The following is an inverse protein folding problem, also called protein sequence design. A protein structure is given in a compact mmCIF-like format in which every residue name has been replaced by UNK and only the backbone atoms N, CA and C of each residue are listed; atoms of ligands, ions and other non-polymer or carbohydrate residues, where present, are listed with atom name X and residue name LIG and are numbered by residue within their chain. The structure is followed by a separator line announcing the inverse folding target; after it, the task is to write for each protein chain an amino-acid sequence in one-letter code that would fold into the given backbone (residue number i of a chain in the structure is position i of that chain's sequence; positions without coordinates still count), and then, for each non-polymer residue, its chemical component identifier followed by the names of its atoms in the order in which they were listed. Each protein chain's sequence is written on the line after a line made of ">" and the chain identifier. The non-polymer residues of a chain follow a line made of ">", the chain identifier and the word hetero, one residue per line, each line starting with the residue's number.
data_IF_704533283496
#
_entry.id   IF_704533283496
#
_cell.length_a   1.000
_cell.length_b   1.000
_cell.length_c   1.000
_cell.angle_alpha   90.00
_cell.angle_beta   90.00
_cell.angle_gamma   90.00
#
_symmetry.space_group_name_H-M   'P 1'
#
loop_
_entity.id
_entity.type
_entity.pdbx_description
1 polymer ?
#
# COMPACT_ATOMS: atom_id res chain seq x y z
N UNK A 1 2.80 44.20 46.73
CA UNK A 1 3.51 43.29 46.79
C UNK A 1 2.43 41.71 45.99
N UNK A 2 2.57 41.47 44.55
CA UNK A 2 3.14 40.60 44.30
C UNK A 2 2.83 38.78 45.04
N UNK A 3 2.72 38.42 43.74
CA UNK A 3 2.49 36.40 43.97
C UNK A 3 1.07 36.08 44.20
N UNK A 4 0.58 35.76 44.10
CA UNK A 4 0.32 34.04 42.80
C UNK A 4 -0.34 34.84 41.62
N UNK A 5 -0.04 34.72 40.46
CA UNK A 5 -0.18 33.72 39.66
C UNK A 5 1.02 32.86 39.13
N UNK A 6 0.10 31.86 39.77
CA UNK A 6 0.99 30.28 39.00
C UNK A 6 0.13 28.97 39.90
N UNK A 7 -1.13 29.07 39.40
CA UNK A 7 -1.99 27.88 39.08
C UNK A 7 -2.66 27.40 38.03
N UNK A 8 -1.95 27.47 36.51
CA UNK A 8 -1.99 27.30 35.63
C UNK A 8 -0.97 26.72 34.47
N UNK A 9 0.03 26.36 34.83
CA UNK A 9 1.45 25.50 34.25
C UNK A 9 1.64 24.08 34.33
N UNK A 10 0.74 22.99 35.19
CA UNK A 10 1.47 22.01 35.26
C UNK A 10 0.62 20.48 35.04
N UNK A 11 -0.48 20.19 34.57
CA UNK A 11 -0.92 19.68 33.83
C UNK A 11 -0.77 19.79 31.82
N UNK A 12 0.49 20.26 31.98
CA UNK A 12 1.22 19.46 30.65
C UNK A 12 0.97 18.24 30.66
N UNK A 13 -0.21 18.97 29.30
CA UNK A 13 -0.79 17.25 28.38
C UNK A 13 0.08 16.69 27.87
N UNK A 14 1.33 15.75 28.13
CA UNK A 14 2.15 14.76 27.29
C UNK A 14 0.93 13.95 26.67
N UNK A 15 -0.03 15.05 25.77
CA UNK A 15 -0.10 14.37 24.47
C UNK A 15 0.80 13.28 23.58
N UNK A 16 1.32 12.51 24.01
CA UNK A 16 1.92 11.98 23.44
C UNK A 16 1.18 11.10 22.59
N UNK A 17 0.75 12.31 21.30
CA UNK A 17 0.07 11.41 20.15
C UNK A 17 0.93 10.12 19.87
N UNK A 18 0.07 8.87 20.56
CA UNK A 18 1.07 7.79 20.27
C UNK A 18 0.80 7.70 18.61
N UNK A 19 1.71 7.65 18.15
CA UNK A 19 2.19 7.26 16.64
C UNK A 19 1.14 6.28 16.17
N UNK A 20 0.28 6.24 15.68
CA UNK A 20 -1.02 4.87 15.79
C UNK A 20 -0.90 4.51 13.76
N UNK A 21 -0.02 3.05 14.10
CA UNK A 21 0.08 2.45 12.55
C UNK A 21 -1.35 1.96 11.82
N UNK A 22 -1.88 2.67 11.54
CA UNK A 22 -3.22 2.26 10.73
C UNK A 22 -3.27 1.73 9.59
N UNK A 23 -3.93 0.81 9.33
CA UNK A 23 -3.65 -0.48 7.88
C UNK A 23 -5.57 -0.44 7.59
N UNK A 24 -6.00 -0.16 6.61
CA UNK A 24 -7.47 -1.26 6.38
C UNK A 24 -7.20 -2.31 6.29
N UNK A 25 -8.09 -2.62 7.18
CA UNK A 25 -7.88 -4.33 7.43
C UNK A 25 -9.90 -4.62 6.96
N UNK A 26 -9.67 -5.80 6.56
CA UNK A 26 -10.84 -6.35 5.89
C UNK A 26 -11.38 -7.38 7.05
N UNK A 27 -12.51 -7.80 7.05
CA UNK A 27 -13.51 -8.40 8.43
C UNK A 27 -12.50 -9.75 8.99
N UNK A 28 -11.60 -10.27 8.06
CA UNK A 28 -10.48 -11.40 8.68
C UNK A 28 -9.71 -10.69 9.23
N UNK A 29 -9.18 -9.67 9.28
CA UNK A 29 -8.25 -8.72 9.54
C UNK A 29 -6.48 -8.86 9.32
N UNK A 30 -7.04 -9.28 7.52
CA UNK A 30 -6.08 -9.00 7.32
C UNK A 30 -5.99 -7.24 6.16
N UNK A 31 -4.46 -7.33 6.08
CA UNK A 31 -4.43 -5.43 5.59
C UNK A 31 -4.50 -5.70 4.03
N UNK A 32 -5.60 -4.88 3.64
CA UNK A 32 -5.78 -4.60 2.07
C UNK A 32 -6.42 -3.55 1.72
N UNK A 33 -5.58 -3.20 0.33
CA UNK A 33 -5.96 -1.52 0.24
C UNK A 33 -6.95 -2.24 -1.06
N UNK A 34 -8.12 -1.26 -0.87
CA UNK A 34 -9.02 -1.39 -2.13
C UNK A 34 -9.83 -0.20 -2.44
N UNK A 35 -10.75 0.37 -3.78
CA UNK A 35 -11.36 1.21 -4.24
C UNK A 35 -11.65 1.04 -5.07
N UNK A 36 -13.09 0.99 -5.04
CA UNK A 36 -13.65 1.09 -6.45
C UNK A 36 -13.46 2.54 -7.16
N UNK A 37 -13.46 2.99 -8.54
CA UNK A 37 -12.77 3.80 -8.96
C UNK A 37 -13.78 3.93 -10.26
N UNK A 38 -14.72 5.28 -10.24
CA UNK A 38 -15.50 5.39 -11.70
C UNK A 38 -14.42 5.61 -12.55
N UNK A 39 -14.88 5.24 -13.87
CA UNK A 39 -14.28 5.63 -14.82
C UNK A 39 -15.35 5.57 -16.90
N UNK A 40 -16.01 6.70 -16.68
CA UNK A 40 -17.43 7.06 -17.10
C UNK A 40 -16.97 6.87 -18.18
N UNK A 41 -17.45 6.46 -19.26
CA UNK A 41 -17.17 6.06 -20.98
C UNK A 41 -16.39 4.78 -21.32
N UNK A 42 -15.92 4.20 -20.60
CA UNK A 42 -14.84 3.11 -20.83
C UNK A 42 -15.84 1.71 -20.44
N UNK A 43 -15.60 0.81 -21.58
CA UNK A 43 -16.36 -0.69 -21.11
C UNK A 43 -15.63 -1.46 -20.69
N UNK A 44 -16.20 -2.38 -19.64
CA UNK A 44 -15.12 -3.57 -19.25
C UNK A 44 -13.76 -4.27 -20.09
N UNK A 45 -14.50 -4.00 -21.43
CA UNK A 45 -13.03 -4.86 -22.69
C UNK A 45 -11.83 -3.60 -22.90
N UNK A 46 -12.40 -2.80 -22.50
CA UNK A 46 -11.25 -0.99 -22.54
C UNK A 46 -10.63 -1.36 -20.90
N UNK A 47 -10.99 -1.43 -19.92
CA UNK A 47 -10.67 -1.77 -18.57
C UNK A 47 -9.87 -2.90 -18.73
N UNK A 48 -10.30 -4.31 -18.80
CA UNK A 48 -9.82 -4.95 -18.78
C UNK A 48 -7.89 -5.16 -19.73
N UNK A 49 -8.36 -4.75 -20.53
CA UNK A 49 -6.88 -4.27 -21.77
C UNK A 49 -6.32 -3.26 -20.99
N UNK A 50 -6.76 -2.19 -20.75
CA UNK A 50 -5.92 -1.22 -19.38
C UNK A 50 -5.14 -1.92 -18.62
N UNK A 51 -6.13 -2.90 -17.36
CA UNK A 51 -5.00 -3.13 -16.68
C UNK A 51 -4.18 -4.58 -16.86
N UNK A 52 -4.12 -5.25 -17.93
CA UNK A 52 -3.33 -5.76 -18.21
C UNK A 52 -2.19 -4.69 -18.76
N UNK A 53 -1.94 -4.39 -19.35
CA UNK A 53 -1.08 -3.28 -20.06
C UNK A 53 -0.07 -2.21 -18.49
N UNK A 54 -1.12 -2.19 -16.89
CA UNK A 54 -0.53 -1.69 -15.85
C UNK A 54 0.77 -2.96 -15.72
N UNK A 55 -0.15 -3.86 -15.60
CA UNK A 55 1.16 -5.29 -15.28
C UNK A 55 2.80 -5.01 -16.17
N UNK A 56 2.26 -5.01 -17.99
CA UNK A 56 3.10 -5.28 -18.93
C UNK A 56 4.10 -3.84 -18.75
N UNK A 57 3.46 -2.30 -18.15
CA UNK A 57 4.14 -1.21 -18.35
C UNK A 57 4.63 -1.23 -17.18
N UNK A 58 4.43 -1.23 -16.02
CA UNK A 58 4.94 -1.00 -14.53
C UNK A 58 5.69 -2.49 -14.05
N UNK A 59 5.65 -3.34 -14.46
CA UNK A 59 6.24 -4.69 -13.94
C UNK A 59 6.88 -5.35 -14.74
N UNK A 60 6.71 -4.88 -16.31
CA UNK A 60 7.48 -5.85 -17.51
C UNK A 60 7.08 -7.24 -17.29
N UNK A 61 6.26 -7.81 -17.07
CA UNK A 61 5.47 -8.81 -17.27
C UNK A 61 4.94 -9.38 -18.48
N UNK A 62 5.20 -10.56 -19.16
CA UNK A 62 5.04 -11.10 -19.95
C UNK A 62 3.26 -11.29 -20.40
N UNK A 63 2.92 -10.83 -20.74
CA UNK A 63 1.40 -11.27 -21.15
C UNK A 63 0.79 -12.96 -20.66
N UNK A 64 1.56 -13.63 -21.52
CA UNK A 64 1.33 -15.12 -21.31
C UNK A 64 1.53 -15.88 -19.74
N UNK A 65 2.27 -14.91 -19.15
CA UNK A 65 2.33 -15.17 -17.34
C UNK A 65 1.31 -14.34 -16.52
N UNK A 66 0.28 -13.51 -17.19
CA UNK A 66 -0.26 -12.73 -16.16
C UNK A 66 -1.72 -13.73 -16.06
N UNK A 67 -2.21 -13.75 -14.81
CA UNK A 67 -3.35 -14.44 -14.28
C UNK A 67 -4.51 -13.93 -14.55
N UNK A 68 -5.24 -14.08 -15.61
CA UNK A 68 -6.34 -13.78 -16.13
C UNK A 68 -7.60 -14.41 -15.69
N UNK A 69 -8.88 -13.93 -15.88
CA UNK A 69 -10.00 -14.51 -15.20
C UNK A 69 -10.88 -13.44 -16.54
N UNK A 70 -10.78 -14.37 -17.75
CA UNK A 70 -11.87 -13.60 -18.58
C UNK A 70 -13.54 -13.50 -18.52
N UNK A 71 -14.14 -14.50 -18.15
CA UNK A 71 -15.09 -14.74 -17.50
C UNK A 71 -15.54 -13.80 -16.41
N UNK A 72 -14.73 -13.16 -15.43
CA UNK A 72 -15.23 -11.89 -14.30
C UNK A 72 -14.33 -10.70 -14.86
N UNK A 73 -13.44 -10.79 -15.99
CA UNK A 73 -12.94 -9.25 -16.38
C UNK A 73 -11.83 -8.91 -15.32
N UNK A 74 -10.74 -9.99 -14.96
CA UNK A 74 -10.51 -10.03 -14.04
C UNK A 74 -8.37 -10.32 -14.06
N UNK A 75 -7.68 -8.95 -13.59
CA UNK A 75 -6.42 -9.46 -13.82
C UNK A 75 -5.69 -9.35 -12.38
N UNK A 76 -4.74 -10.48 -12.46
CA UNK A 76 -4.07 -10.40 -10.91
C UNK A 76 -2.72 -10.74 -11.10
N UNK A 77 -1.52 -10.24 -10.57
CA UNK A 77 -0.13 -11.16 -10.40
C UNK A 77 0.61 -11.07 -9.36
N UNK A 78 1.49 -11.47 -8.68
CA UNK A 78 2.24 -11.06 -7.46
C UNK A 78 3.78 -9.92 -8.10
N UNK A 79 3.93 -9.36 -7.16
CA UNK A 79 4.39 -8.47 -7.85
C UNK A 79 5.56 -8.14 -6.50
N UNK A 80 6.60 -7.00 -6.73
CA UNK A 80 7.52 -6.55 -5.84
C UNK A 80 8.18 -4.95 -5.97
N UNK A 81 8.17 -3.92 -5.21
CA UNK A 81 9.25 -3.29 -5.17
C UNK A 81 10.30 -2.83 -4.26
N UNK A 82 10.85 -1.97 -4.41
CA UNK A 82 12.43 -1.98 -3.40
C UNK A 82 11.72 -0.86 -2.98
N UNK A 83 11.68 -0.53 -1.82
CA UNK A 83 11.13 0.75 -0.56
C UNK A 83 12.93 0.72 0.02
N UNK A 84 13.24 2.26 0.48
CA UNK A 84 14.12 2.43 1.08
C UNK A 84 13.63 3.33 2.20
N UNK A 85 13.86 2.26 3.40
CA UNK A 85 13.76 2.46 4.88
C UNK A 85 14.54 3.14 5.76
N UNK A 86 15.02 3.81 6.66
CA UNK A 86 15.41 4.32 7.21
C UNK A 86 15.68 3.57 8.79
N UNK A 87 16.96 3.03 8.83
CA UNK A 87 17.07 1.89 10.36
C UNK A 87 18.02 2.84 10.50
N UNK A 88 18.47 2.67 12.18
CA UNK A 88 19.25 3.24 12.80
C UNK A 88 20.13 4.30 12.10
N UNK A 89 18.79 5.56 11.35
CA UNK A 89 20.26 6.48 10.72
C UNK A 89 20.60 6.08 9.46
N UNK A 90 20.85 4.39 9.25
CA UNK A 90 20.88 4.39 7.92
C UNK A 90 20.12 3.99 6.90
N UNK A 91 20.12 4.11 5.37
CA UNK A 91 19.11 3.78 4.29
C UNK A 91 19.23 2.50 4.00
N UNK A 92 18.22 1.88 4.54
CA UNK A 92 18.46 0.18 3.93
C UNK A 92 17.39 -0.28 2.42
N UNK A 93 17.88 -0.97 1.81
CA UNK A 93 16.46 -1.20 0.50
C UNK A 93 16.18 -2.30 0.94
N UNK A 94 14.61 -2.38 0.88
CA UNK A 94 13.76 -3.85 1.70
C UNK A 94 12.99 -3.44 0.14
N UNK A 95 12.52 -5.48 0.03
CA UNK A 95 11.85 -5.87 -1.29
C UNK A 95 10.12 -5.52 -0.40
N UNK A 96 9.24 -4.97 -1.18
CA UNK A 96 7.99 -5.02 -0.03
C UNK A 96 7.02 -5.61 -1.54
N UNK A 97 6.61 -7.18 -1.19
CA UNK A 97 6.17 -7.95 -1.80
C UNK A 97 4.42 -7.88 -1.86
N UNK A 98 3.57 -7.91 -2.98
CA UNK A 98 2.42 -8.07 -2.98
C UNK A 98 1.58 -8.87 -3.75
N UNK A 99 0.29 -8.96 -3.61
CA UNK A 99 -1.01 -9.18 -4.85
C UNK A 99 -1.68 -7.84 -5.18
N UNK A 100 -1.64 -8.08 -6.54
CA UNK A 100 -1.99 -6.84 -6.93
C UNK A 100 -3.52 -7.66 -7.95
N UNK A 101 -4.85 -6.83 -7.87
CA UNK A 101 -5.72 -7.77 -8.35
C UNK A 101 -6.69 -6.89 -8.85
N UNK A 102 -6.58 -6.75 -9.86
CA UNK A 102 -8.05 -5.25 -10.89
C UNK A 102 -9.27 -6.34 -11.73
N UNK A 103 -10.40 -5.83 -11.31
CA UNK A 103 -11.78 -6.17 -11.34
C UNK A 103 -12.17 -4.95 -12.44
N UNK A 104 -12.51 -5.42 -13.90
CA UNK A 104 -13.18 -4.03 -14.42
C UNK A 104 -14.59 -4.54 -15.33
N UNK A 105 -15.54 -3.36 -14.47
CA UNK A 105 -16.79 -3.50 -15.39
C UNK A 105 -16.98 -2.25 -16.09
N UNK A 106 -18.64 -2.15 -16.70
CA UNK A 106 -18.72 -1.22 -17.38
C UNK A 106 -18.42 0.26 -16.67
N UNK A 107 -17.72 0.85 -17.13
CA UNK A 107 -17.80 2.06 -16.12
C UNK A 107 -17.15 2.68 -15.27
N UNK A 108 -16.58 1.50 -14.47
CA UNK A 108 -15.77 1.38 -13.29
C UNK A 108 -14.74 0.47 -12.91
N UNK A 109 -13.99 0.12 -12.34
CA UNK A 109 -12.97 -0.57 -12.32
C UNK A 109 -13.18 -0.90 -10.33
N UNK A 110 -12.07 -2.38 -10.00
CA UNK A 110 -12.22 -2.55 -8.02
C UNK A 110 -10.79 -2.90 -8.40
N UNK A 111 -9.75 -2.24 -7.83
CA UNK A 111 -8.58 -2.61 -7.29
C UNK A 111 -8.11 -3.09 -6.05
N UNK A 112 -7.24 -4.07 -5.58
CA UNK A 112 -7.28 -4.39 -4.34
C UNK A 112 -5.80 -5.09 -4.21
N UNK A 113 -5.08 -4.18 -3.21
CA UNK A 113 -3.22 -4.82 -2.93
C UNK A 113 -3.52 -5.36 -1.62
N UNK A 114 -3.01 -6.59 -1.67
CA UNK A 114 -3.04 -7.70 -0.64
C UNK A 114 -2.15 -8.55 -0.26
N UNK A 115 -2.01 -9.33 0.32
CA UNK A 115 -1.02 -10.41 1.12
C UNK A 115 0.20 -9.75 1.20
N UNK A 116 0.45 -8.45 1.70
CA UNK A 116 1.79 -7.76 1.73
C UNK A 116 2.91 -8.14 2.43
N UNK A 117 3.77 -8.35 2.39
CA UNK A 117 5.46 -8.59 3.28
C UNK A 117 6.57 -7.89 2.57
N UNK A 118 7.45 -7.91 3.81
CA UNK A 118 8.72 -7.69 3.98
C UNK A 118 9.61 -8.70 3.58
N UNK A 119 10.60 -9.01 2.78
CA UNK A 119 11.30 -10.57 2.79
C UNK A 119 12.60 -9.86 2.73
N UNK A 120 13.41 -10.27 4.19
CA UNK A 120 15.43 -10.18 3.90
C UNK A 120 15.65 -11.97 3.40
N UNK A 121 16.87 -11.86 3.22
CA UNK A 121 17.68 -13.21 2.92
C UNK A 121 17.21 -14.27 3.89
N UNK A 122 16.70 -13.82 5.46
CA UNK A 122 16.43 -14.92 6.56
C UNK A 122 15.22 -14.53 6.61
N UNK A 123 14.14 -13.91 6.12
CA UNK A 123 12.79 -13.86 6.96
C UNK A 123 11.93 -13.29 5.67
N UNK A 124 10.64 -14.25 6.09
CA UNK A 124 9.01 -12.98 5.27
C UNK A 124 8.56 -12.56 6.14
N UNK A 125 8.17 -11.35 6.36
CA UNK A 125 7.33 -10.32 8.06
C UNK A 125 6.00 -10.25 6.70
N UNK A 126 5.12 -10.61 7.19
CA UNK A 126 3.53 -10.18 6.96
C UNK A 126 3.31 -8.73 7.36
N UNK A 127 2.76 -7.57 6.62
CA UNK A 127 2.72 -6.62 7.65
C UNK A 127 1.79 -6.45 8.63
N UNK A 128 0.71 -7.40 8.96
CA UNK A 128 0.09 -7.56 9.96
C UNK A 128 0.68 -8.11 10.88
N UNK A 129 1.91 -8.59 10.87
CA UNK A 129 3.02 -9.24 11.91
C UNK A 129 3.83 -8.10 12.27
N UNK A 130 4.26 -7.11 11.32
CA UNK A 130 5.00 -6.03 11.30
C UNK A 130 4.51 -5.05 12.60
N UNK A 131 3.33 -5.04 11.87
CA UNK A 131 1.96 -3.74 12.65
C UNK A 131 1.09 -4.66 13.09
N UNK A 132 1.13 -5.51 14.21
CA UNK A 132 0.61 -6.18 15.24
C UNK A 132 -0.26 -4.61 15.65
N UNK A 133 -1.35 -5.63 16.53
CA UNK A 133 -2.23 -4.25 17.82
C UNK A 133 -1.34 -3.64 18.81
N UNK A 134 -0.10 -4.31 18.92
CA UNK A 134 0.88 -4.02 20.38
C UNK A 134 2.24 -3.11 19.29
N UNK A 135 1.95 -2.86 18.24
CA UNK A 135 3.05 -2.48 17.68
C UNK A 135 3.24 -0.77 18.33
N UNK A 136 2.62 0.03 18.09
CA UNK A 136 2.09 1.11 18.52
C UNK A 136 2.93 1.29 20.31
N UNK A 137 2.02 0.24 21.08
CA UNK A 137 2.78 0.32 22.42
C UNK A 137 4.32 -0.21 22.61
N UNK A 138 4.92 -1.27 21.44
CA UNK A 138 6.04 -1.72 21.49
C UNK A 138 7.01 -0.41 21.21
N UNK A 139 6.28 0.50 20.27
CA UNK A 139 7.23 1.56 19.43
C UNK A 139 7.27 2.45 20.37
N UNK A 140 6.52 3.27 21.39
CA UNK A 140 6.35 3.88 22.40
C UNK A 140 6.99 4.05 23.78
N UNK A 141 7.50 1.90 23.88
CA UNK A 141 8.55 2.01 25.12
C UNK A 141 9.85 1.47 24.59
N UNK A 142 10.09 1.55 22.75
CA UNK A 142 11.57 1.40 22.35
C UNK A 142 11.72 2.19 21.09
N UNK A 143 11.99 3.40 21.72
CA UNK A 143 12.77 4.55 20.77
C UNK A 143 12.81 4.36 19.55
N UNK A 144 14.16 3.42 19.41
CA UNK A 144 14.35 3.01 18.26
C UNK A 144 13.88 1.99 17.38
N UNK A 145 13.25 1.26 18.03
CA UNK A 145 12.11 0.48 17.03
C UNK A 145 10.52 1.15 16.19
N UNK A 146 10.59 2.30 17.19
CA UNK A 146 9.27 3.14 17.15
C UNK A 146 9.93 4.01 16.03
N UNK A 147 10.89 4.53 15.82
CA UNK A 147 11.97 5.15 14.71
C UNK A 147 11.48 4.24 13.64
N UNK A 148 11.59 3.38 13.49
CA UNK A 148 11.65 1.80 12.74
C UNK A 148 10.57 1.52 11.98
N UNK A 149 9.54 1.41 13.21
CA UNK A 149 8.43 1.15 12.47
C UNK A 149 7.55 2.54 11.68
N UNK A 150 7.38 3.56 11.93
CA UNK A 150 7.58 4.41 11.40
C UNK A 150 8.02 4.92 9.93
N UNK A 151 9.42 4.84 9.70
CA UNK A 151 9.93 4.73 8.42
C UNK A 151 9.06 3.85 7.87
N UNK A 152 9.60 2.56 8.23
CA UNK A 152 8.62 1.21 7.39
C UNK A 152 7.00 1.62 7.03
N UNK A 153 6.63 2.43 8.05
CA UNK A 153 4.93 2.74 7.97
C UNK A 153 4.97 3.71 6.68
N UNK A 154 5.97 4.79 6.81
CA UNK A 154 5.95 5.73 6.01
C UNK A 154 6.20 5.46 4.30
N UNK A 155 7.25 4.24 4.16
CA UNK A 155 7.48 3.95 3.09
C UNK A 155 6.69 2.99 2.15
N UNK A 156 5.82 2.29 3.17
CA UNK A 156 5.31 1.00 2.80
C UNK A 156 3.90 2.47 2.09
N UNK A 157 3.18 3.32 3.07
CA UNK A 157 1.81 3.74 2.74
C UNK A 157 2.61 4.94 1.28
N UNK A 158 3.78 5.24 0.90
CA UNK A 158 4.46 6.10 -0.12
C UNK A 158 4.35 4.81 -1.36
N UNK A 159 5.00 3.96 -1.01
CA UNK A 159 4.67 3.09 -2.03
C UNK A 159 3.03 2.76 -2.63
N UNK A 160 2.29 2.09 -1.66
CA UNK A 160 0.96 1.83 -1.96
C UNK A 160 0.46 2.94 -2.91
N UNK A 161 0.86 4.14 -2.57
CA UNK A 161 0.14 5.12 -3.19
C UNK A 161 0.64 5.52 -4.56
N UNK A 162 1.67 5.31 -4.39
CA UNK A 162 2.59 4.84 -6.11
C UNK A 162 1.92 4.39 -6.59
N UNK A 163 1.52 2.37 -5.93
CA UNK A 163 0.71 1.66 -7.04
C UNK A 163 -0.38 1.97 -7.22
N UNK A 164 -1.32 2.86 -6.58
CA UNK A 164 -2.94 3.24 -6.49
C UNK A 164 -2.54 4.36 -7.93
N UNK A 165 -1.74 5.00 -7.53
CA UNK A 165 -1.67 5.95 -9.13
C UNK A 165 -1.00 5.67 -10.19
N UNK A 166 -0.56 4.85 -10.54
CA UNK A 166 -0.20 3.78 -11.75
C UNK A 166 -0.87 3.10 -12.35
N UNK A 167 -2.08 2.80 -11.03
CA UNK A 167 -3.03 1.79 -11.43
C UNK A 167 -4.14 2.91 -12.37
N UNK A 168 -4.35 4.05 -11.32
CA UNK A 168 -5.35 5.37 -12.04
C UNK A 168 -5.01 5.79 -13.23
N UNK A 169 -3.48 5.81 -13.47
CA UNK A 169 -3.11 6.50 -14.57
C UNK A 169 -3.46 5.61 -15.95
N UNK A 170 -2.68 4.28 -15.49
CA UNK A 170 -2.68 3.18 -16.93
C UNK A 170 -4.54 2.98 -17.40
N UNK A 171 -5.12 2.86 -15.97
CA UNK A 171 -6.98 2.62 -16.01
C UNK A 171 -7.10 4.07 -16.53
N UNK A 172 -7.04 5.40 -16.74
CA UNK A 172 -7.25 6.84 -17.26
C UNK A 172 -7.13 6.49 -19.03
N UNK A 173 -6.20 5.92 -18.89
CA UNK A 173 -5.39 5.56 -21.20
C UNK A 173 -6.85 5.27 -21.85
N UNK A 174 -6.66 5.87 -23.14
CA UNK A 174 -7.65 5.58 -23.82
C UNK A 174 -7.56 3.38 -24.77
N UNK A 175 -8.47 3.04 -24.79
CA UNK A 175 -7.95 1.40 -24.80
C UNK A 175 -7.04 1.22 -25.46
N UNK A 176 -6.17 0.91 -24.93
CA UNK A 176 -4.78 -0.10 -25.84
C UNK A 176 -5.23 -0.84 -27.09
N UNK A 177 -4.82 -0.42 -28.00
CA UNK A 177 -5.19 -0.79 -29.53
C UNK A 177 -4.36 -2.32 -29.49
N UNK A 178 -4.94 -3.19 -30.29
CA UNK A 178 -4.09 -4.32 -30.72
C UNK A 178 -2.31 -4.28 -30.78
N UNK A 179 -2.33 -3.28 -31.59
CA UNK A 179 -1.01 -2.72 -31.83
C UNK A 179 0.70 -2.26 -30.96
N UNK A 180 -0.28 -1.65 -29.58
CA UNK A 180 0.21 -0.99 -28.47
C UNK A 180 0.88 -2.70 -27.62
N UNK A 181 0.79 -3.62 -28.28
CA UNK A 181 1.07 -5.09 -27.59
C UNK A 181 2.81 -5.65 -27.60
#
# INVERSE_FOLDING_TARGET
>A
MKKIFLLFVLFALNSYAQEKFEFPLNENGQIIFTEVVSSEGKTKDDLFTNSKMFFVNTYKVTQEKLKQNKEAYSVSDNQYSIMTVKVNGSDVKVKLFYTISILSKDNKYKYEIKNIFTKTEVSETPLEKMFDKTASEKAAQKPKLGETLKAYYAAINAEIGTIKSNIKSEMSKSSATKSDW
#
